data_IF_164600800561
#
_entry.id   IF_164600800561
#
_cell.length_a   1.000
_cell.length_b   1.000
_cell.length_c   1.000
_cell.angle_alpha   90.00
_cell.angle_beta   90.00
_cell.angle_gamma   90.00
#
_symmetry.space_group_name_H-M   'P 1'
#
loop_
_entity.id
_entity.type
_entity.pdbx_description
1 polymer ?
#
# COMPACT_ATOMS: atom_id res chain seq x y z
N UNK A 1 37.27 -19.62 -36.50
CA UNK A 1 37.61 -19.03 -35.14
C UNK A 1 36.17 -17.94 -34.55
N UNK A 2 35.16 -18.75 -34.26
CA UNK A 2 33.79 -17.79 -34.48
C UNK A 2 33.80 -17.40 -32.80
N UNK A 3 33.97 -15.92 -32.60
CA UNK A 3 33.63 -15.56 -31.33
C UNK A 3 32.60 -15.11 -31.00
N UNK A 4 31.70 -15.83 -30.68
CA UNK A 4 30.07 -15.67 -30.38
C UNK A 4 30.30 -14.40 -28.90
N UNK A 5 29.62 -13.48 -29.19
CA UNK A 5 30.27 -12.40 -28.19
C UNK A 5 28.58 -12.84 -27.56
N UNK A 6 28.28 -13.32 -26.34
CA UNK A 6 27.29 -13.37 -25.29
C UNK A 6 27.25 -11.93 -24.51
N UNK A 7 25.94 -11.46 -25.47
CA UNK A 7 25.23 -10.55 -25.10
C UNK A 7 24.18 -10.93 -23.52
N UNK A 8 24.81 -10.21 -21.95
CA UNK A 8 24.39 -10.51 -21.32
C UNK A 8 23.05 -9.91 -21.39
N UNK A 9 21.95 -10.45 -21.27
CA UNK A 9 20.25 -10.17 -21.34
C UNK A 9 20.41 -9.01 -19.96
N UNK A 10 20.38 -7.52 -19.95
CA UNK A 10 20.78 -6.87 -18.93
C UNK A 10 19.10 -6.75 -18.33
N UNK A 11 18.90 -7.92 -17.09
CA UNK A 11 18.13 -7.70 -16.09
C UNK A 11 17.29 -6.26 -16.03
N UNK A 12 16.16 -5.98 -16.71
CA UNK A 12 15.75 -5.16 -16.30
C UNK A 12 15.24 -4.63 -15.10
N UNK A 13 15.33 -4.11 -14.20
CA UNK A 13 14.69 -4.27 -12.25
C UNK A 13 13.49 -4.02 -12.81
N UNK A 14 12.05 -4.66 -12.68
CA UNK A 14 11.29 -4.59 -12.25
C UNK A 14 10.66 -3.06 -11.24
N UNK A 15 10.20 -2.44 -11.33
CA UNK A 15 9.48 -1.58 -10.81
C UNK A 15 8.76 -1.88 -9.19
N UNK A 16 9.36 -1.56 -8.12
CA UNK A 16 8.38 -2.22 -6.63
C UNK A 16 7.13 -2.14 -6.78
N UNK A 17 6.65 -2.69 -6.39
CA UNK A 17 4.65 -3.08 -6.34
C UNK A 17 4.28 -2.80 -5.01
N UNK A 18 3.42 -1.66 -4.72
CA UNK A 18 2.69 -1.65 -3.62
C UNK A 18 1.23 -1.44 -3.30
N UNK A 19 0.75 -1.65 -2.62
CA UNK A 19 -0.84 -2.06 -2.45
C UNK A 19 -1.11 -1.18 -1.49
N UNK A 20 -2.29 0.09 -1.72
CA UNK A 20 -2.65 0.64 -0.72
C UNK A 20 -4.24 0.28 -0.62
N UNK A 21 -4.51 0.24 0.61
CA UNK A 21 -6.39 -0.15 1.28
C UNK A 21 -6.28 1.02 2.03
N UNK A 22 -6.88 1.99 1.61
CA UNK A 22 -7.39 3.13 2.31
C UNK A 22 -8.62 3.63 3.28
N UNK A 23 -8.96 1.97 3.11
CA UNK A 23 -10.45 1.53 3.55
C UNK A 23 -10.50 0.92 4.76
N UNK A 24 -11.68 1.16 5.61
CA UNK A 24 -11.72 0.11 7.03
C UNK A 24 -13.06 -0.51 7.33
N UNK A 25 -13.13 -1.24 7.97
CA UNK A 25 -14.45 -1.78 8.70
C UNK A 25 -15.47 -0.66 9.43
N UNK A 26 -14.76 0.35 9.81
CA UNK A 26 -15.37 1.67 9.69
C UNK A 26 -14.94 3.13 9.40
N UNK A 27 -15.88 4.38 9.31
CA UNK A 27 -15.55 5.33 8.65
C UNK A 27 -14.52 6.38 9.45
N UNK A 28 -14.95 6.13 11.14
CA UNK A 28 -14.32 6.70 11.33
C UNK A 28 -12.43 6.56 11.60
N UNK A 29 -11.96 5.35 11.37
CA UNK A 29 -10.74 5.06 11.15
C UNK A 29 -10.26 4.95 9.83
N UNK A 30 -10.88 5.47 8.77
CA UNK A 30 -10.59 5.91 7.77
C UNK A 30 -9.67 7.34 7.53
N UNK A 31 -8.36 7.75 7.03
CA UNK A 31 -8.17 8.91 7.08
C UNK A 31 -8.33 9.30 5.50
N UNK A 32 -8.65 10.69 5.30
CA UNK A 32 -9.18 11.09 4.21
C UNK A 32 -8.08 10.86 2.82
N UNK A 33 -8.96 10.43 1.73
CA UNK A 33 -8.11 9.74 0.56
C UNK A 33 -7.25 11.07 0.17
N UNK A 34 -7.37 12.01 0.38
CA UNK A 34 -6.32 13.33 -0.29
C UNK A 34 -5.35 12.96 0.20
N UNK A 35 -5.20 12.98 1.47
CA UNK A 35 -3.88 12.85 3.07
C UNK A 35 -3.33 11.61 2.57
N UNK A 36 -3.57 10.55 2.01
CA UNK A 36 -3.31 9.23 1.29
C UNK A 36 -2.45 9.73 -0.01
N UNK A 37 -3.11 10.36 -0.60
CA UNK A 37 -2.64 11.30 -1.60
C UNK A 37 -1.78 12.38 -1.94
N UNK A 38 -1.38 12.85 -0.89
CA UNK A 38 -0.29 13.72 -0.40
C UNK A 38 0.93 12.99 -0.09
N UNK A 39 0.90 12.03 0.96
CA UNK A 39 2.14 11.35 1.38
C UNK A 39 2.62 10.69 0.00
N UNK A 40 1.44 10.09 -0.63
CA UNK A 40 2.31 9.28 -1.93
C UNK A 40 3.12 10.03 -2.46
N UNK A 41 2.28 11.24 -3.05
CA UNK A 41 3.46 12.20 -3.84
C UNK A 41 5.03 12.23 -3.25
N UNK A 42 4.90 12.54 -1.68
CA UNK A 42 5.95 12.86 -1.10
C UNK A 42 7.04 11.83 -1.63
N UNK A 43 6.37 10.79 -1.38
CA UNK A 43 6.93 9.52 -1.65
C UNK A 43 7.57 9.16 -3.19
N UNK A 44 6.94 9.65 -3.87
CA UNK A 44 7.01 9.68 -5.27
C UNK A 44 8.11 10.71 -6.04
N UNK A 45 8.38 11.68 -5.26
CA UNK A 45 9.85 12.49 -5.27
C UNK A 45 10.96 11.51 -5.52
N UNK A 46 10.62 10.80 -4.14
CA UNK A 46 12.33 9.73 -4.07
C UNK A 46 12.42 8.94 -4.30
N UNK A 47 11.34 8.38 -4.76
CA UNK A 47 10.91 6.47 -5.11
C UNK A 47 10.06 6.20 -6.47
N UNK A 48 11.10 5.91 -7.80
CA UNK A 48 9.94 5.03 -8.49
C UNK A 48 9.45 3.52 -8.27
N UNK A 49 7.99 3.84 -7.93
CA UNK A 49 7.43 2.45 -7.33
C UNK A 49 6.01 2.62 -8.23
N UNK A 50 4.79 1.15 -8.72
CA UNK A 50 3.78 1.08 -9.17
C UNK A 50 2.80 1.08 -7.44
N UNK A 51 1.57 1.84 -8.09
CA UNK A 51 0.88 1.53 -6.95
C UNK A 51 -0.57 1.00 -7.51
N UNK A 52 -1.12 0.19 -6.74
CA UNK A 52 -2.30 -0.69 -7.10
C UNK A 52 -3.35 -0.37 -5.30
N UNK A 53 -4.16 0.80 -5.82
CA UNK A 53 -5.34 0.98 -5.24
C UNK A 53 -6.35 0.24 -4.51
N UNK A 54 -5.99 -0.53 -3.96
CA UNK A 54 -7.52 -1.61 -3.58
C UNK A 54 -9.05 -1.53 -2.94
N UNK A 55 -9.53 -1.55 -3.48
CA UNK A 55 -11.19 -1.35 -2.78
C UNK A 55 -12.16 -2.41 -2.77
N UNK A 56 -12.43 -2.43 -1.68
CA UNK A 56 -14.15 -3.00 -1.64
C UNK A 56 -15.43 -2.75 -1.82
N UNK A 57 -16.92 -3.31 -1.91
CA UNK A 57 -17.64 -2.77 -1.27
C UNK A 57 -17.86 -1.32 -0.48
N UNK A 58 -16.92 -1.81 0.66
CA UNK A 58 -17.10 -0.38 1.43
C UNK A 58 -16.51 1.21 1.16
N UNK A 59 -16.00 1.18 -0.12
CA UNK A 59 -15.05 1.99 -0.64
C UNK A 59 -15.44 2.63 -2.56
N UNK A 60 -17.14 2.15 -2.62
CA UNK A 60 -17.55 1.94 -3.74
C UNK A 60 -17.61 4.08 -4.17
N UNK A 61 -16.71 4.43 -4.63
CA UNK A 61 -16.26 5.95 -5.14
C UNK A 61 -14.65 6.22 -5.09
N UNK A 62 -13.89 5.45 -4.28
CA UNK A 62 -12.99 5.22 -4.27
C UNK A 62 -11.78 5.82 -5.39
N UNK A 63 -12.20 5.25 -7.05
CA UNK A 63 -11.80 5.59 -7.83
C UNK A 63 -12.11 7.13 -8.69
N UNK A 64 -13.20 7.62 -7.95
CA UNK A 64 -14.07 8.65 -8.63
C UNK A 64 -12.92 10.26 -7.46
N UNK A 65 -12.64 9.81 -6.58
CA UNK A 65 -11.71 10.73 -5.56
C UNK A 65 -10.04 10.69 -5.90
N UNK A 66 -9.72 10.06 -6.49
CA UNK A 66 -8.43 9.47 -6.84
C UNK A 66 -7.91 10.41 -8.16
N UNK A 67 -7.01 11.38 -7.92
CA UNK A 67 -6.44 11.95 -9.40
C UNK A 67 -5.82 10.65 -10.68
N UNK A 68 -6.09 10.90 -11.86
CA UNK A 68 -5.78 10.30 -12.64
C UNK A 68 -4.80 9.77 -13.02
N UNK A 69 -3.08 10.63 -12.43
CA UNK A 69 -2.26 9.58 -12.60
C UNK A 69 -1.82 8.31 -11.43
N UNK A 70 -3.08 8.52 -10.59
CA UNK A 70 -2.73 7.27 -9.89
C UNK A 70 -3.91 6.17 -9.88
N UNK A 71 -4.62 6.04 -11.60
CA UNK A 71 -5.15 5.18 -12.03
C UNK A 71 -4.78 4.39 -13.47
N UNK A 72 -3.59 5.25 -13.76
CA UNK A 72 -3.26 4.78 -15.24
C UNK A 72 -1.29 4.87 -15.41
N UNK A 73 -0.95 4.04 -16.19
CA UNK A 73 0.20 4.09 -16.64
C UNK A 73 0.71 2.30 -15.25
N UNK A 74 1.61 3.14 -14.47
CA UNK A 74 1.81 1.43 -13.82
C UNK A 74 0.96 2.12 -12.41
N UNK A 75 0.17 2.57 -12.16
CA UNK A 75 -0.67 2.80 -11.06
C UNK A 75 -1.95 2.11 -11.61
N UNK A 76 -2.68 1.75 -10.92
CA UNK A 76 -4.25 1.45 -10.83
C UNK A 76 -5.12 1.62 -9.60
N UNK A 77 -6.12 1.60 -9.94
CA UNK A 77 -7.30 1.30 -9.44
C UNK A 77 -8.05 0.21 -9.45
N UNK A 78 -8.41 -0.99 -8.48
CA UNK A 78 -9.15 -1.99 -8.50
C UNK A 78 -9.94 -2.04 -7.44
N UNK A 79 -11.41 -2.76 -7.06
CA UNK A 79 -12.52 -2.78 -6.82
C UNK A 79 -12.92 -4.50 -7.24
N UNK A 80 -13.72 -5.01 -6.17
CA UNK A 80 -14.17 -5.96 -6.01
C UNK A 80 -13.83 -6.91 -6.50
N UNK A 81 -12.26 -7.30 -5.97
CA UNK A 81 -11.53 -8.53 -6.42
C UNK A 81 -12.19 -9.66 -5.33
N UNK A 82 -12.13 -10.84 -5.59
CA UNK A 82 -12.53 -11.98 -4.93
C UNK A 82 -11.20 -11.69 -4.06
N UNK A 83 -11.60 -12.72 -2.66
CA UNK A 83 -10.22 -13.12 -1.77
C UNK A 83 -9.13 -13.82 -2.16
N UNK A 84 -9.40 -14.39 -3.01
CA UNK A 84 -8.07 -15.06 -3.07
C UNK A 84 -7.13 -14.15 -4.42
N UNK A 85 -7.34 -13.42 -5.14
CA UNK A 85 -7.07 -12.33 -6.28
C UNK A 85 -6.51 -11.43 -5.04
N UNK A 86 -7.17 -10.99 -4.21
CA UNK A 86 -6.43 -9.80 -2.84
C UNK A 86 -5.64 -10.41 -2.42
N UNK A 87 -5.70 -12.09 -1.87
CA UNK A 87 -4.03 -12.36 -1.59
C UNK A 87 -3.18 -12.69 -2.00
N UNK A 88 -3.67 -12.65 -3.35
CA UNK A 88 -2.09 -13.24 -4.83
C UNK A 88 -1.66 -11.82 -5.00
N UNK A 89 -2.87 -10.50 -5.03
CA UNK A 89 -1.57 -8.69 -4.79
C UNK A 89 -0.87 -9.02 -3.82
N UNK A 90 -1.20 -9.32 -2.28
CA UNK A 90 -0.63 -8.84 -1.20
C UNK A 90 0.49 -9.52 -1.52
N UNK A 91 0.67 -11.06 -1.76
CA UNK A 91 1.99 -11.58 -1.81
C UNK A 91 2.82 -11.08 -3.06
N UNK A 92 2.28 -10.61 -3.69
CA UNK A 92 2.94 -10.28 -5.05
C UNK A 92 3.71 -9.07 -4.83
N UNK A 93 3.29 -8.33 -3.77
CA UNK A 93 3.41 -6.80 -3.37
C UNK A 93 4.71 -7.10 -3.08
N UNK A 94 6.00 -5.61 -2.93
CA UNK A 94 6.77 -4.91 -2.27
C UNK A 94 6.30 -4.49 -0.89
N UNK A 95 5.12 -4.32 -0.63
CA UNK A 95 5.17 -3.03 0.26
C UNK A 95 3.48 -3.24 0.02
N UNK A 96 2.67 -3.40 1.29
CA UNK A 96 1.20 -3.39 1.36
C UNK A 96 1.22 -1.87 2.81
N UNK A 97 -0.11 -1.02 2.44
CA UNK A 97 -0.12 0.17 3.02
C UNK A 97 -1.65 -0.03 3.87
N UNK A 98 -2.31 0.44 4.75
CA UNK A 98 -3.51 -0.06 5.22
C UNK A 98 -3.69 0.71 6.11
N UNK A 99 -5.16 0.44 6.91
CA UNK A 99 -5.47 0.76 8.32
C UNK A 99 -5.87 -0.27 8.94
N UNK A 100 -6.24 -0.42 9.92
CA UNK A 100 -7.05 -1.09 10.76
C UNK A 100 -8.64 -2.12 10.44
N UNK A 101 -8.06 -3.04 9.19
CA UNK A 101 -9.30 -4.07 8.53
C UNK A 101 -8.42 -5.52 8.57
N UNK A 102 -9.48 -6.22 7.64
CA UNK A 102 -9.89 -7.27 7.31
C UNK A 102 -8.61 -7.65 6.19
N UNK A 103 -8.55 -6.74 4.92
CA UNK A 103 -7.57 -6.89 4.14
C UNK A 103 -6.09 -6.57 4.86
N UNK A 104 -5.58 -6.13 5.65
CA UNK A 104 -4.55 -5.65 6.46
C UNK A 104 -4.16 -6.95 7.44
N UNK A 105 -5.00 -7.46 7.95
CA UNK A 105 -4.86 -9.39 8.75
C UNK A 105 -4.48 -9.88 7.29
N UNK A 106 -5.22 -9.34 6.58
CA UNK A 106 -4.99 -10.52 4.81
C UNK A 106 -3.17 -10.49 5.01
N UNK A 107 -3.26 -9.58 4.61
CA UNK A 107 -1.47 -9.14 4.02
C UNK A 107 -0.46 -9.56 5.22
N UNK A 108 -0.80 -8.83 6.74
CA UNK A 108 0.29 -9.74 7.55
C UNK A 108 0.38 -10.95 7.34
N UNK A 109 -1.14 -11.86 6.91
CA UNK A 109 -0.74 -13.42 6.73
C UNK A 109 -0.34 -13.97 5.72
N UNK A 110 -0.33 -13.00 4.18
CA UNK A 110 0.41 -12.95 2.78
C UNK A 110 1.85 -13.08 3.12
N UNK A 111 2.17 -12.45 4.25
CA UNK A 111 3.42 -12.13 4.51
C UNK A 111 4.19 -10.89 4.14
N UNK A 112 3.13 -10.26 3.35
CA UNK A 112 3.67 -8.97 2.65
C UNK A 112 4.89 -7.65 4.03
N UNK A 113 5.44 -7.48 3.61
CA UNK A 113 5.69 -6.33 3.92
C UNK A 113 4.73 -5.16 4.52
N UNK A 114 4.51 -4.71 5.58
CA UNK A 114 2.94 -3.82 5.85
C UNK A 114 3.16 -2.87 6.62
N UNK A 115 2.36 -1.57 6.20
CA UNK A 115 2.56 -0.27 6.96
C UNK A 115 1.22 -0.12 7.39
N UNK A 116 0.78 -0.58 8.62
CA UNK A 116 -0.63 -0.17 9.31
C UNK A 116 -0.61 1.25 9.61
N UNK A 117 -1.53 2.30 9.04
CA UNK A 117 -1.71 3.63 9.72
C UNK A 117 -2.96 3.24 10.71
N UNK A 118 -2.66 3.09 12.14
CA UNK A 118 -4.22 3.01 12.94
C UNK A 118 -4.44 4.89 13.52
N UNK A 119 -6.04 4.53 13.40
CA UNK A 119 -6.53 5.54 13.82
C UNK A 119 -7.07 5.67 15.39
N UNK A 120 -8.01 5.65 15.91
CA UNK A 120 -8.39 5.56 17.24
C UNK A 120 -8.63 4.03 17.57
N UNK A 121 -7.98 3.08 17.24
CA UNK A 121 -7.94 1.80 17.59
C UNK A 121 -6.43 1.50 17.93
N UNK A 122 -6.46 0.55 19.23
CA UNK A 122 -5.43 0.50 19.35
C UNK A 122 -4.62 -0.95 18.98
N UNK A 123 -3.21 -0.45 18.26
CA UNK A 123 -2.51 -1.36 17.61
C UNK A 123 -2.33 -3.07 18.67
N UNK A 124 -1.96 -2.30 19.94
CA UNK A 124 -1.65 -3.62 20.99
C UNK A 124 -2.87 -4.61 21.07
N UNK A 125 -3.65 -4.07 20.63
CA UNK A 125 -4.93 -5.53 20.38
C UNK A 125 -4.97 -5.67 18.96
N UNK A 126 -5.25 -4.71 18.25
CA UNK A 126 -5.92 -4.90 16.72
C UNK A 126 -4.49 -5.06 15.31
N UNK A 127 -3.34 -5.26 15.76
CA UNK A 127 -2.03 -5.10 15.20
C UNK A 127 -2.18 -6.49 14.00
N UNK A 128 -2.02 -6.52 12.63
CA UNK A 128 -1.91 -7.75 12.34
C UNK A 128 -0.53 -8.60 12.50
N UNK A 129 -0.69 -9.97 12.88
CA UNK A 129 0.11 -10.44 12.59
C UNK A 129 1.14 -10.94 11.75
N UNK A 130 2.70 -11.10 11.64
CA UNK A 130 3.14 -10.70 10.64
C UNK A 130 4.86 -10.37 10.88
N UNK A 131 5.43 -11.02 10.90
CA UNK A 131 6.92 -11.04 11.23
C UNK A 131 7.79 -9.52 10.36
N UNK A 132 6.68 -8.75 9.27
CA UNK A 132 7.23 -7.61 8.56
C UNK A 132 5.72 -6.50 8.41
N UNK A 133 5.49 -6.97 9.49
CA UNK A 133 4.55 -5.69 10.28
C UNK A 133 4.55 -4.54 11.01
N UNK A 134 4.80 -3.49 10.27
CA UNK A 134 5.13 -2.25 11.72
C UNK A 134 3.44 -1.74 11.82
N UNK A 135 3.44 -1.04 12.79
CA UNK A 135 2.10 -0.13 13.02
C UNK A 135 2.39 1.46 13.55
N UNK A 136 1.93 2.09 12.50
CA UNK A 136 2.05 3.78 12.72
C UNK A 136 0.48 4.32 13.93
N UNK A 137 0.48 4.80 15.23
CA UNK A 137 -0.47 5.18 15.72
C UNK A 137 0.10 6.27 16.65
N UNK A 138 -0.82 7.33 16.72
CA UNK A 138 -0.73 8.72 17.93
C UNK A 138 -2.35 8.41 18.39
N UNK A 139 -2.55 7.81 18.81
CA UNK A 139 -4.06 7.17 19.77
C UNK A 139 -5.33 8.28 19.27
N UNK A 140 -5.61 7.97 17.83
CA UNK A 140 -6.75 8.77 17.06
C UNK A 140 -6.42 10.02 16.45
N UNK A 141 -4.89 10.78 16.64
CA UNK A 141 -4.81 11.61 15.98
C UNK A 141 -4.14 11.57 14.36
N UNK A 142 -4.02 11.97 13.11
CA UNK A 142 -3.22 11.69 12.07
C UNK A 142 -2.19 12.30 11.67
N UNK A 143 -1.08 11.93 11.30
CA UNK A 143 0.16 12.05 10.82
C UNK A 143 0.00 13.92 10.21
N UNK A 144 0.35 14.65 10.65
CA UNK A 144 0.86 15.89 10.07
C UNK A 144 1.65 15.64 8.43
N UNK A 145 1.25 16.88 7.39
CA UNK A 145 1.51 16.79 6.51
C UNK A 145 3.35 15.86 6.18
N UNK A 146 4.14 14.88 5.26
CA UNK A 146 5.22 14.21 5.17
C UNK A 146 5.54 13.37 6.27
N UNK A 147 4.74 13.23 7.76
CA UNK A 147 5.26 12.85 8.65
C UNK A 147 5.27 11.36 8.51
N UNK A 148 4.06 11.02 7.68
CA UNK A 148 3.63 9.40 7.36
C UNK A 148 4.86 9.09 6.49
N UNK A 149 4.79 9.58 5.33
CA UNK A 149 5.72 9.10 3.94
C UNK A 149 7.15 8.80 4.56
N UNK A 150 7.46 9.86 5.46
CA UNK A 150 8.98 9.96 5.92
C UNK A 150 8.97 8.70 6.90
N UNK A 151 8.05 7.84 7.59
CA UNK A 151 7.67 6.92 8.38
C UNK A 151 8.01 5.62 7.41
N UNK A 152 6.95 5.76 6.65
CA UNK A 152 7.42 4.79 5.42
C UNK A 152 8.76 4.43 4.51
N UNK A 153 8.94 5.70 4.59
CA UNK A 153 10.67 5.61 3.82
C UNK A 153 11.76 4.89 4.27
N UNK A 154 11.17 4.95 5.88
CA UNK A 154 12.17 3.95 6.79
C UNK A 154 12.11 2.52 7.00
N UNK A 155 10.78 2.14 6.11
CA UNK A 155 10.40 0.74 5.78
C UNK A 155 10.92 0.15 4.73
N UNK A 156 11.18 0.77 3.33
CA UNK A 156 11.51 0.32 2.34
C UNK A 156 12.77 0.40 2.06
#
# INVERSE_FOLDING_TARGET
MNKKKNKAKKIQKRKPSWVIHAGSGGSKKNWPIQSWVQEMEVLGQKHDFAVTWLAGEAELGLEGELPEIWKRGDHACVQNLTLPEVFHQLQSSDLYLGHDSGISHLAGWSGAKCGILFGVTDPAVWSPLGERVKCWSRGGRWPEPGEWAEWVDRMI
#
